data_IF_284950208316
#
_entry.id   IF_284950208316
#
_cell.length_a   1.000
_cell.length_b   1.000
_cell.length_c   1.000
_cell.angle_alpha   90.00
_cell.angle_beta   90.00
_cell.angle_gamma   90.00
#
_symmetry.space_group_name_H-M   'P 1'
#
loop_
_entity.id
_entity.type
_entity.pdbx_description
1 polymer ?
#
# COMPACT_ATOMS: atom_id res chain seq x y z
N UNK A 1 -23.30 -3.85 -22.14
CA UNK A 1 -23.65 -3.40 -20.33
C UNK A 1 -23.53 -4.48 -19.74
N UNK A 2 -23.32 -4.09 -18.20
CA UNK A 2 -23.15 -5.56 -17.44
C UNK A 2 -24.34 -6.03 -17.00
N UNK A 3 -24.63 -7.58 -17.18
CA UNK A 3 -25.83 -8.25 -17.15
C UNK A 3 -26.60 -8.25 -15.29
N UNK A 4 -26.31 -7.32 -15.06
CA UNK A 4 -26.58 -7.54 -13.91
C UNK A 4 -28.43 -7.42 -13.29
N UNK A 5 -28.90 -7.93 -12.65
CA UNK A 5 -30.05 -8.04 -12.33
C UNK A 5 -30.75 -6.63 -11.70
N UNK A 6 -31.94 -6.08 -12.17
CA UNK A 6 -32.17 -4.88 -11.73
C UNK A 6 -32.12 -4.66 -9.97
N UNK A 7 -32.57 -5.82 -9.21
CA UNK A 7 -31.87 -5.36 -8.08
C UNK A 7 -30.60 -5.63 -7.25
N UNK A 8 -29.63 -5.97 -8.28
CA UNK A 8 -28.68 -6.08 -7.31
C UNK A 8 -27.74 -4.92 -7.03
N UNK A 9 -27.50 -4.93 -5.45
CA UNK A 9 -27.07 -3.11 -5.47
C UNK A 9 -25.37 -3.09 -5.85
N UNK A 10 -25.34 -1.69 -6.37
CA UNK A 10 -24.02 -1.60 -7.41
C UNK A 10 -23.64 -0.94 -6.22
N UNK A 11 -22.04 -0.59 -6.16
CA UNK A 11 -21.50 -0.13 -5.04
C UNK A 11 -20.49 0.66 -5.96
N UNK A 12 -20.38 2.09 -5.37
CA UNK A 12 -18.80 2.75 -6.30
C UNK A 12 -17.72 3.01 -4.91
N UNK A 13 -16.85 2.35 -5.37
CA UNK A 13 -15.37 2.25 -4.73
C UNK A 13 -14.31 2.94 -5.35
N UNK A 14 -13.68 3.68 -4.43
CA UNK A 14 -12.35 4.37 -4.88
C UNK A 14 -10.68 3.57 -3.41
N UNK A 15 -9.65 3.83 -4.27
CA UNK A 15 -8.80 3.49 -3.68
C UNK A 15 -8.10 4.57 -3.22
N UNK A 16 -7.71 5.00 -2.31
CA UNK A 16 -7.38 6.29 -1.30
C UNK A 16 -5.98 5.93 -0.77
N UNK A 17 -5.34 6.61 -0.51
CA UNK A 17 -3.81 5.80 0.07
C UNK A 17 -4.13 6.68 1.39
N UNK A 18 -3.78 5.92 2.51
CA UNK A 18 -3.94 6.21 3.78
C UNK A 18 -3.20 6.25 4.45
N UNK A 19 -1.61 6.65 4.03
CA UNK A 19 -0.61 6.75 4.60
C UNK A 19 0.81 6.01 4.18
N UNK A 20 1.78 6.07 5.07
CA UNK A 20 3.08 5.27 5.30
C UNK A 20 3.67 4.54 5.99
N UNK A 21 4.12 2.87 5.94
CA UNK A 21 4.62 2.57 7.42
C UNK A 21 5.83 2.16 6.82
N UNK A 22 6.62 2.77 7.76
CA UNK A 22 8.34 2.47 8.03
C UNK A 22 8.19 1.20 7.95
N UNK A 23 9.72 1.22 8.05
CA UNK A 23 10.68 -0.66 8.22
C UNK A 23 10.02 -0.52 9.93
N UNK A 24 10.68 0.04 10.85
CA UNK A 24 10.44 0.07 12.41
C UNK A 24 9.30 0.02 12.78
N UNK A 25 8.39 -0.05 11.68
CA UNK A 25 6.75 -0.20 11.89
C UNK A 25 6.12 1.58 12.16
N UNK A 26 6.90 2.71 12.16
CA UNK A 26 6.15 3.80 12.66
C UNK A 26 5.39 4.18 11.29
N UNK A 27 4.17 4.63 11.89
CA UNK A 27 2.94 5.29 10.75
C UNK A 27 3.26 6.67 10.51
N UNK A 28 3.14 7.37 9.62
CA UNK A 28 3.15 8.31 8.99
C UNK A 28 1.62 8.70 8.02
N UNK A 29 1.03 9.58 8.22
CA UNK A 29 0.29 10.25 6.94
C UNK A 29 0.95 10.57 5.48
N UNK A 30 0.07 10.58 4.46
CA UNK A 30 0.71 10.82 2.96
C UNK A 30 1.31 11.52 2.71
N UNK A 31 1.02 12.65 3.18
CA UNK A 31 1.94 14.05 3.21
C UNK A 31 3.07 14.17 3.23
N UNK A 32 3.81 12.39 4.13
CA UNK A 32 5.25 12.42 4.29
C UNK A 32 5.91 11.95 3.14
N UNK A 33 5.00 11.99 1.75
CA UNK A 33 5.88 11.62 0.69
C UNK A 33 5.86 13.13 -0.01
N UNK A 34 4.97 14.28 0.76
CA UNK A 34 5.27 15.61 -0.47
C UNK A 34 6.12 16.12 -0.50
N UNK A 35 6.89 16.30 -1.58
CA UNK A 35 8.11 17.16 -1.93
C UNK A 35 9.23 16.01 -1.63
N UNK A 36 9.66 14.79 -1.37
CA UNK A 36 10.40 13.79 -1.11
C UNK A 36 10.59 13.58 -2.31
N UNK A 37 12.32 13.32 -2.21
CA UNK A 37 12.59 12.25 -3.70
C UNK A 37 12.80 10.87 -3.34
N UNK A 38 11.68 10.03 -3.72
CA UNK A 38 11.63 8.43 -3.93
C UNK A 38 12.24 7.56 -4.63
N UNK A 39 12.77 6.82 -4.63
CA UNK A 39 12.96 5.45 -5.54
C UNK A 39 11.85 4.73 -5.17
N UNK A 40 11.01 4.21 -6.20
CA UNK A 40 9.88 3.31 -5.79
C UNK A 40 10.06 1.82 -6.53
N UNK A 41 9.57 0.95 -5.88
CA UNK A 41 9.28 -0.52 -6.66
C UNK A 41 7.91 -1.27 -6.18
N UNK A 42 7.67 -1.89 -6.86
CA UNK A 42 6.30 -2.77 -6.34
C UNK A 42 6.56 -4.22 -7.50
N UNK A 43 5.47 -5.33 -7.03
CA UNK A 43 5.12 -6.46 -7.99
C UNK A 43 4.08 -6.59 -7.98
N UNK A 44 2.92 -5.45 -7.93
CA UNK A 44 1.56 -5.30 -8.80
C UNK A 44 0.90 -5.93 -9.89
N UNK A 45 -0.44 -6.23 -9.73
CA UNK A 45 -0.84 -6.26 -11.45
C UNK A 45 -0.83 -4.66 -11.89
N UNK A 46 -1.39 -3.61 -11.43
CA UNK A 46 -0.97 -2.12 -12.37
C UNK A 46 -0.04 -1.56 -11.35
N UNK A 47 1.41 -1.35 -11.85
CA UNK A 47 2.52 -1.11 -11.41
C UNK A 47 2.78 0.62 -11.78
N UNK A 48 1.65 0.72 -12.83
CA UNK A 48 1.77 2.31 -13.63
C UNK A 48 0.94 3.25 -12.25
N UNK A 49 -0.04 2.53 -12.37
CA UNK A 49 -0.94 3.30 -11.24
C UNK A 49 -0.70 3.68 -9.48
N UNK A 50 0.43 2.68 -9.46
CA UNK A 50 1.05 2.93 -8.24
C UNK A 50 2.28 4.25 -8.37
N UNK A 51 2.87 4.24 -9.61
CA UNK A 51 3.92 5.33 -9.54
C UNK A 51 3.38 6.37 -9.85
N UNK A 52 2.19 6.57 -10.48
CA UNK A 52 1.04 7.72 -10.45
C UNK A 52 0.53 8.44 -9.27
N UNK A 53 0.21 7.67 -8.30
CA UNK A 53 -0.27 7.25 -6.98
C UNK A 53 0.62 8.30 -6.71
N UNK A 54 2.21 7.94 -6.45
CA UNK A 54 2.98 8.45 -5.49
C UNK A 54 3.25 10.08 -6.01
N UNK A 55 2.89 10.21 -7.60
CA UNK A 55 3.48 12.03 -8.05
C UNK A 55 2.15 12.60 -7.81
N UNK A 56 1.15 11.87 -7.54
CA UNK A 56 -0.58 12.62 -7.18
C UNK A 56 -0.54 13.18 -5.47
N UNK A 57 0.57 12.28 -4.44
CA UNK A 57 1.02 12.27 -3.38
C UNK A 57 1.79 13.51 -3.00
N UNK A 58 2.90 14.04 -4.64
CA UNK A 58 3.54 15.07 -4.42
C UNK A 58 5.32 14.21 -3.89
N UNK A 59 4.97 12.85 -4.41
CA UNK A 59 6.26 12.47 -4.01
C UNK A 59 7.02 12.71 -5.64
N UNK A 60 7.94 13.11 -5.63
CA UNK A 60 9.52 12.72 -6.62
C UNK A 60 9.76 11.52 -6.68
N UNK A 61 9.47 10.94 -7.90
CA UNK A 61 10.14 9.76 -7.91
C UNK A 61 11.15 9.74 -8.78
N UNK A 62 11.93 9.47 -8.61
CA UNK A 62 13.77 9.65 -9.18
C UNK A 62 13.84 8.27 -9.62
N UNK A 63 13.28 7.53 -9.37
CA UNK A 63 13.43 6.20 -9.87
C UNK A 63 12.35 5.12 -10.12
N UNK A 64 12.20 4.88 -10.53
CA UNK A 64 10.47 3.20 -10.40
C UNK A 64 11.06 1.82 -11.03
N UNK A 65 10.86 0.99 -10.41
CA UNK A 65 11.10 -0.61 -10.68
C UNK A 65 9.56 -1.92 -10.54
N UNK A 66 9.09 -1.59 -11.66
CA UNK A 66 7.90 -2.86 -12.09
C UNK A 66 8.49 -3.96 -11.76
N UNK A 67 8.17 -5.08 -11.26
CA UNK A 67 7.70 -6.31 -10.84
C UNK A 67 6.87 -6.87 -11.62
N UNK A 68 6.88 -8.24 -11.62
CA UNK A 68 5.81 -9.25 -12.34
C UNK A 68 4.74 -8.97 -10.87
N UNK A 69 3.47 -9.19 -11.16
CA UNK A 69 2.56 -9.70 -10.29
C UNK A 69 2.87 -10.73 -9.01
N UNK A 70 2.52 -10.66 -7.92
CA UNK A 70 3.55 -11.78 -7.40
C UNK A 70 4.54 -12.41 -6.74
N UNK A 71 5.40 -11.04 -7.10
CA UNK A 71 7.01 -11.31 -7.36
C UNK A 71 7.69 -11.84 -5.86
N UNK A 72 8.46 -12.75 -6.07
CA UNK A 72 9.74 -13.23 -4.61
C UNK A 72 10.65 -12.96 -5.21
N UNK A 73 11.09 -11.73 -4.19
CA UNK A 73 12.10 -10.81 -3.91
C UNK A 73 13.22 -11.78 -3.44
N UNK A 74 14.34 -11.84 -3.95
CA UNK A 74 15.76 -12.59 -3.74
C UNK A 74 16.23 -11.12 -2.62
N UNK A 75 16.68 -11.05 -1.57
CA UNK A 75 18.35 -10.53 -0.70
C UNK A 75 18.53 -9.57 -1.77
N UNK A 76 19.69 -10.33 -2.52
CA UNK A 76 20.12 -9.55 -3.56
C UNK A 76 19.58 -8.41 -4.00
N UNK A 77 18.19 -8.83 -5.07
CA UNK A 77 17.83 -7.88 -5.31
C UNK A 77 16.84 -6.45 -4.34
N UNK A 78 16.79 -6.84 -3.22
CA UNK A 78 16.50 -5.60 -2.21
C UNK A 78 17.78 -4.78 -1.79
N UNK A 79 18.44 -5.42 -1.78
CA UNK A 79 20.25 -4.81 -1.73
C UNK A 79 20.19 -3.93 -2.91
N UNK A 80 20.19 -4.52 -4.24
CA UNK A 80 20.56 -3.59 -5.34
C UNK A 80 19.19 -1.93 -5.66
N UNK A 81 18.19 -2.59 -5.16
CA UNK A 81 17.16 -1.42 -4.94
C UNK A 81 17.51 -0.66 -3.83
N UNK A 82 17.73 -0.50 -2.60
CA UNK A 82 18.57 0.16 -1.90
C UNK A 82 19.78 1.34 -2.28
N UNK A 83 20.53 0.02 -2.75
CA UNK A 83 21.74 0.83 -3.77
C UNK A 83 21.38 2.02 -4.29
N UNK A 84 20.51 1.24 -5.71
CA UNK A 84 19.85 1.95 -6.39
C UNK A 84 19.31 3.25 -5.61
N UNK A 85 18.37 3.38 -4.92
CA UNK A 85 17.89 4.66 -3.90
C UNK A 85 19.02 5.75 -3.58
N UNK A 86 19.72 4.54 -2.75
CA UNK A 86 21.00 5.75 -2.68
C UNK A 86 21.84 6.66 -3.28
N UNK A 87 21.93 5.80 -4.78
CA UNK A 87 22.79 6.48 -5.90
C UNK A 87 22.11 7.24 -6.52
N UNK A 88 20.69 7.15 -6.58
CA UNK A 88 19.18 8.25 -7.22
C UNK A 88 19.66 9.69 -6.05
N UNK A 89 19.74 9.68 -5.00
CA UNK A 89 19.87 10.40 -3.75
C UNK A 89 18.09 10.61 -3.48
N UNK A 90 17.84 9.55 -3.23
CA UNK A 90 16.49 9.36 -2.74
C UNK A 90 16.62 9.52 -1.15
N UNK A 91 15.53 10.15 -0.79
CA UNK A 91 15.85 10.05 1.15
C UNK A 91 15.09 8.81 1.41
N UNK A 92 13.88 7.97 0.45
CA UNK A 92 13.42 6.86 0.47
C UNK A 92 13.02 5.82 -0.47
N UNK A 93 13.05 4.72 -0.19
CA UNK A 93 12.45 3.69 -0.79
C UNK A 93 11.23 3.04 -0.40
N UNK A 94 10.33 3.29 -1.31
CA UNK A 94 8.89 3.08 -1.27
C UNK A 94 8.75 1.71 -2.04
N UNK A 95 7.72 0.91 -1.47
CA UNK A 95 7.08 -0.17 -2.10
C UNK A 95 5.18 -0.58 -1.76
N UNK A 96 4.58 -0.71 -1.86
CA UNK A 96 3.20 -1.23 -1.59
C UNK A 96 2.80 -2.24 -0.45
N UNK A 97 2.27 -1.97 0.09
CA UNK A 97 2.35 -3.05 1.39
C UNK A 97 1.90 -4.08 1.37
N UNK A 98 1.23 -4.86 0.10
CA UNK A 98 1.71 -6.18 -0.28
C UNK A 98 3.12 -6.42 -0.45
N UNK A 99 4.29 -5.88 -1.22
CA UNK A 99 5.25 -6.49 -1.29
C UNK A 99 6.12 -6.14 -0.04
N UNK A 100 6.39 -5.54 0.79
CA UNK A 100 6.51 -5.04 1.88
C UNK A 100 6.41 -6.20 2.96
N UNK A 101 5.65 -6.78 3.09
CA UNK A 101 5.15 -7.99 3.76
C UNK A 101 6.24 -9.20 3.29
N UNK A 102 6.65 -9.32 2.01
CA UNK A 102 8.19 -9.86 1.62
C UNK A 102 9.84 -9.52 2.03
N UNK A 103 9.35 -7.75 1.89
CA UNK A 103 10.41 -7.34 2.28
C UNK A 103 11.19 -7.60 3.57
N UNK A 104 10.11 -7.66 4.54
CA UNK A 104 10.61 -7.18 5.91
C UNK A 104 11.51 -8.36 6.28
N UNK A 105 10.43 -10.06 5.93
CA UNK A 105 11.78 -10.60 6.17
C UNK A 105 13.34 -10.14 6.26
N UNK A 106 13.57 -10.00 4.62
CA UNK A 106 15.07 -9.94 3.77
C UNK A 106 15.48 -8.07 4.70
N UNK A 107 15.14 -8.01 5.10
CA UNK A 107 15.15 -6.37 6.18
C UNK A 107 15.35 -6.29 7.38
N UNK A 108 14.99 -7.45 8.37
CA UNK A 108 14.75 -7.92 9.72
C UNK A 108 16.23 -7.68 10.44
N UNK A 109 16.36 -6.66 11.37
CA UNK A 109 17.54 -6.06 11.86
C UNK A 109 18.38 -5.59 11.53
N UNK A 110 17.84 -4.69 9.62
CA UNK A 110 18.90 -3.56 9.25
C UNK A 110 18.04 -2.40 9.79
N UNK A 111 17.40 -2.29 10.24
CA UNK A 111 16.76 -0.81 10.30
C UNK A 111 17.56 0.49 10.41
N UNK A 112 18.43 0.40 11.33
CA UNK A 112 19.12 1.51 11.56
C UNK A 112 20.69 1.85 10.65
N UNK A 113 20.93 0.98 9.92
CA UNK A 113 21.94 0.75 9.16
C UNK A 113 21.60 0.92 7.29
N UNK A 114 20.14 1.42 7.39
CA UNK A 114 20.20 1.19 6.00
C UNK A 114 20.12 2.47 5.52
N UNK A 115 20.97 3.29 4.40
CA UNK A 115 21.40 4.38 3.50
C UNK A 115 20.08 5.25 3.32
N UNK A 116 18.77 4.31 3.38
CA UNK A 116 17.89 5.09 2.67
C UNK A 116 16.58 4.76 3.39
N UNK A 117 15.61 5.56 4.02
CA UNK A 117 14.17 5.29 4.34
C UNK A 117 13.53 4.11 4.23
N UNK A 118 13.52 2.85 4.52
CA UNK A 118 12.19 1.97 3.48
C UNK A 118 10.69 2.21 4.08
N UNK A 119 9.72 2.66 2.92
CA UNK A 119 8.43 2.61 3.27
C UNK A 119 7.31 1.90 2.72
N UNK A 120 6.28 1.80 2.90
CA UNK A 120 5.51 0.89 2.18
C UNK A 120 4.13 1.81 2.44
N UNK A 121 3.73 2.03 1.51
CA UNK A 121 2.25 2.42 0.61
C UNK A 121 1.20 2.37 1.42
N UNK A 122 0.09 2.65 1.99
CA UNK A 122 -1.33 1.99 2.13
C UNK A 122 -1.95 2.89 1.31
N UNK A 123 -2.72 1.66 1.04
CA UNK A 123 -4.25 2.09 0.19
C UNK A 123 -5.02 1.24 0.95
N UNK A 124 -6.72 1.90 1.03
CA UNK A 124 -7.85 2.25 1.81
C UNK A 124 -8.51 2.08 0.76
N UNK A 125 -9.61 1.32 0.84
CA UNK A 125 -10.80 1.50 -0.20
C UNK A 125 -12.10 1.86 0.91
N UNK A 126 -12.09 2.91 -0.21
CA UNK A 126 -13.73 3.96 0.45
C UNK A 126 -14.65 3.72 -0.18
N UNK A 127 -15.97 3.41 0.16
CA UNK A 127 -17.01 3.28 -0.27
C UNK A 127 -17.64 4.57 -0.69
N UNK A 128 -17.69 5.12 -1.77
CA UNK A 128 -18.31 6.75 -2.05
C UNK A 128 -19.59 6.53 -2.79
N UNK A 129 -20.37 5.24 -2.75
CA UNK A 129 -21.62 5.47 -3.30
C UNK A 129 -22.17 3.51 -2.53
N UNK A 130 -23.17 3.25 -2.21
CA UNK A 130 -23.84 2.46 -1.38
C UNK A 130 -23.42 2.21 -0.29
N UNK A 131 -22.65 2.73 0.73
CA UNK A 131 -22.33 2.21 1.82
C UNK A 131 -23.31 1.60 3.02
N UNK A 132 -24.12 2.32 2.77
CA UNK A 132 -25.52 1.97 3.78
C UNK A 132 -25.64 0.91 3.30
N UNK A 133 -26.07 0.53 2.25
CA UNK A 133 -26.82 -1.23 1.93
C UNK A 133 -25.69 -2.07 1.73
N UNK A 134 -24.59 -1.89 1.38
CA UNK A 134 -23.44 -2.60 1.73
C UNK A 134 -23.32 -3.21 3.49
N UNK A 135 -23.49 -2.16 4.13
CA UNK A 135 -23.25 -2.11 5.93
C UNK A 135 -24.54 -2.97 5.86
N UNK A 136 -25.59 -2.89 5.98
CA UNK A 136 -26.75 -2.87 5.92
C UNK A 136 -26.77 -4.56 6.01
N UNK A 137 -26.46 -5.35 4.43
CA UNK A 137 -26.63 -6.46 3.69
C UNK A 137 -25.61 -7.41 4.80
N UNK A 138 -24.01 -6.27 4.86
CA UNK A 138 -23.49 -7.45 5.79
C UNK A 138 -23.59 -7.49 7.26
N UNK A 139 -24.53 -6.45 8.07
CA UNK A 139 -24.90 -7.19 9.56
C UNK A 139 -25.65 -7.70 9.52
N UNK A 140 -26.49 -8.66 8.20
CA UNK A 140 -27.52 -9.25 8.10
C UNK A 140 -27.57 -10.48 8.43
N UNK A 141 -26.24 -10.97 7.38
CA UNK A 141 -25.18 -11.97 7.72
C UNK A 141 -24.63 -12.57 8.78
N UNK A 142 -24.06 -11.58 9.56
CA UNK A 142 -23.27 -11.82 11.24
C UNK A 142 -24.32 -12.51 11.75
N UNK A 143 -24.05 -13.45 12.80
CA UNK A 143 -24.85 -14.02 13.54
C UNK A 143 -24.80 -13.03 14.73
N UNK A 144 -26.50 -12.69 15.40
CA UNK A 144 -26.58 -11.84 16.51
C UNK A 144 -25.12 -12.59 17.47
N UNK A 145 -24.66 -11.78 17.53
CA UNK A 145 -23.51 -11.55 18.67
C UNK A 145 -24.47 -11.60 20.11
N UNK A 146 -24.63 -12.91 21.06
CA UNK A 146 -25.08 -13.04 22.29
C UNK A 146 -24.28 -12.56 23.15
N UNK A 147 -24.58 -11.06 23.49
CA UNK A 147 -23.60 -10.29 24.46
C UNK A 147 -24.92 -10.32 25.85
N UNK A 148 -24.82 -12.07 26.21
CA UNK A 148 -25.37 -12.08 27.33
C UNK A 148 -24.01 -11.48 28.46
N UNK A 149 -24.23 -10.69 29.00
CA UNK A 149 -23.04 -10.29 30.10
C UNK A 149 -22.99 -11.18 31.17
N UNK A 150 -21.39 -11.56 31.42
CA UNK A 150 -20.81 -11.96 32.63
C UNK A 150 -21.22 -10.73 33.42
N UNK A 151 -21.70 -10.70 34.90
CA UNK A 151 -21.35 -9.81 35.91
C UNK A 151 -20.22 -10.39 36.93
#
# INVERSE_FOLDING_TARGET
>A
EPHLRPETPVLVSEHRPSGVVLLDGTRRDADWLRGRKVTAACGIANPDAFEQGLDRLGAHVVRFEAFRDHYAYAPAEIDRLIDAARLAGAEALVTTRKDFVKWRPLLEGRQDDLPVTVAALGVDLAVTEGEDVLRRRLLALLPASDHQGER
#
